data_IF_482961417520
#
_entry.id   IF_482961417520
#
_cell.length_a   1.000
_cell.length_b   1.000
_cell.length_c   1.000
_cell.angle_alpha   90.00
_cell.angle_beta   90.00
_cell.angle_gamma   90.00
#
_symmetry.space_group_name_H-M   'P 1'
#
loop_
_entity.id
_entity.type
_entity.pdbx_description
1 polymer ?
#
# COMPACT_ATOMS: atom_id res chain seq x y z
N UNK A 1 23.79 7.27 -43.69
CA UNK A 1 23.39 8.54 -42.34
C UNK A 1 21.91 7.97 -41.88
N UNK A 2 21.71 6.83 -41.59
CA UNK A 2 20.49 5.91 -41.69
C UNK A 2 20.32 4.93 -40.45
N UNK A 3 21.07 5.16 -39.70
CA UNK A 3 21.60 4.46 -38.47
C UNK A 3 21.82 3.86 -37.26
N UNK A 4 20.78 5.45 -36.70
CA UNK A 4 20.87 6.49 -35.58
C UNK A 4 19.56 6.45 -34.89
N UNK A 5 18.53 6.08 -35.56
CA UNK A 5 16.63 5.97 -34.85
C UNK A 5 16.03 5.17 -34.27
N UNK A 6 17.55 3.98 -34.16
CA UNK A 6 16.84 1.97 -33.81
C UNK A 6 16.98 2.24 -32.59
N UNK A 7 17.23 2.74 -32.00
CA UNK A 7 17.74 2.49 -30.04
C UNK A 7 17.51 3.11 -28.83
N UNK A 8 15.62 3.67 -29.57
CA UNK A 8 15.26 4.14 -28.31
C UNK A 8 13.67 3.85 -28.57
N UNK A 9 12.85 2.73 -28.85
CA UNK A 9 11.78 1.92 -28.21
C UNK A 9 11.99 0.80 -28.05
N UNK A 10 13.20 0.87 -27.04
CA UNK A 10 12.62 -0.01 -26.03
C UNK A 10 11.50 0.07 -25.39
N UNK A 11 10.63 -0.40 -26.02
CA UNK A 11 9.21 -0.73 -25.23
C UNK A 11 9.64 -1.31 -23.79
N UNK A 12 8.89 -0.44 -22.89
CA UNK A 12 9.44 -1.23 -21.11
C UNK A 12 8.13 -2.30 -21.03
N UNK A 13 8.96 -3.21 -21.66
CA UNK A 13 8.68 -4.66 -21.90
C UNK A 13 7.81 -4.98 -20.45
N UNK A 14 6.61 -5.14 -20.68
CA UNK A 14 5.38 -5.59 -19.75
C UNK A 14 6.47 -6.62 -18.91
N UNK A 15 6.68 -6.58 -17.72
CA UNK A 15 6.97 -8.01 -17.00
C UNK A 15 5.96 -8.15 -16.54
N UNK A 16 4.95 -8.76 -17.51
CA UNK A 16 4.16 -9.60 -16.28
C UNK A 16 4.37 -10.83 -16.25
N UNK A 17 5.27 -11.17 -14.82
CA UNK A 17 5.48 -12.61 -13.55
C UNK A 17 4.32 -12.52 -13.71
N UNK A 18 4.60 -14.34 -14.80
CA UNK A 18 3.13 -14.84 -14.99
C UNK A 18 2.39 -15.46 -13.92
N UNK A 19 2.09 -14.88 -12.43
CA UNK A 19 1.32 -15.43 -11.26
C UNK A 19 0.68 -14.21 -10.96
N UNK A 20 0.41 -13.51 -11.06
CA UNK A 20 -0.64 -12.47 -11.29
C UNK A 20 -1.79 -12.25 -12.20
N UNK A 21 -3.15 -11.97 -11.70
CA UNK A 21 -4.45 -11.68 -12.83
C UNK A 21 -4.15 -10.09 -13.33
N UNK A 22 -4.96 -9.72 -13.98
CA UNK A 22 -4.48 -8.45 -14.80
C UNK A 22 -5.55 -7.36 -13.78
N UNK A 23 -6.36 -7.71 -12.77
CA UNK A 23 -6.39 -6.85 -11.66
C UNK A 23 -5.50 -6.55 -10.92
N UNK A 24 -4.57 -7.65 -10.01
CA UNK A 24 -3.24 -7.86 -9.20
C UNK A 24 -2.19 -6.96 -10.18
N UNK A 25 -2.04 -6.93 -11.51
CA UNK A 25 -1.22 -6.24 -12.15
C UNK A 25 -1.79 -4.70 -11.87
N UNK A 26 -3.17 -4.28 -12.45
CA UNK A 26 -3.35 -2.93 -12.54
C UNK A 26 -3.12 -2.21 -11.24
N UNK A 27 -3.33 -3.31 -9.83
CA UNK A 27 -3.41 -2.95 -8.16
C UNK A 27 -2.01 -2.56 -7.83
N UNK A 28 -1.13 -2.89 -8.22
CA UNK A 28 0.38 -3.00 -7.98
C UNK A 28 0.70 -2.42 -8.34
N UNK A 29 0.50 -1.48 -9.85
CA UNK A 29 0.98 -0.41 -10.74
C UNK A 29 0.36 1.13 -10.12
N UNK A 30 -0.71 1.06 -9.57
CA UNK A 30 -1.35 1.80 -8.69
C UNK A 30 -0.33 2.59 -7.32
N UNK A 31 -0.22 1.15 -6.82
CA UNK A 31 0.56 1.24 -5.33
C UNK A 31 2.13 1.73 -5.72
N UNK A 32 2.44 1.32 -7.13
CA UNK A 32 3.83 2.04 -6.99
C UNK A 32 3.83 2.64 -7.62
N UNK A 33 3.11 3.86 -8.04
CA UNK A 33 2.84 5.10 -8.39
C UNK A 33 2.94 5.93 -7.27
N UNK A 34 2.37 5.62 -5.93
CA UNK A 34 2.26 6.03 -4.77
C UNK A 34 3.38 6.05 -3.97
N UNK A 35 4.12 4.98 -4.04
CA UNK A 35 5.22 4.71 -3.41
C UNK A 35 6.19 5.60 -4.11
N UNK A 36 6.20 5.93 -5.20
CA UNK A 36 7.70 6.53 -5.62
C UNK A 36 7.19 7.97 -5.66
N UNK A 37 5.78 8.47 -5.39
CA UNK A 37 5.61 9.48 -5.02
C UNK A 37 6.01 9.81 -4.00
N UNK A 38 5.95 8.99 -3.02
CA UNK A 38 6.22 9.12 -0.99
C UNK A 38 7.89 9.32 -1.51
N UNK A 39 8.61 8.18 -1.69
CA UNK A 39 9.69 8.41 -1.99
C UNK A 39 10.31 9.70 -2.33
N UNK A 40 9.87 10.24 -3.53
CA UNK A 40 10.11 11.55 -3.62
C UNK A 40 10.08 12.88 -2.64
N UNK A 41 8.59 12.61 -2.13
CA UNK A 41 8.51 13.10 -0.85
C UNK A 41 9.65 13.19 0.32
N UNK A 42 9.94 12.33 1.09
CA UNK A 42 10.91 11.59 1.31
C UNK A 42 12.62 12.01 1.16
N UNK A 43 12.64 12.08 -0.24
CA UNK A 43 13.85 12.61 -0.66
C UNK A 43 14.26 13.91 -0.25
N UNK A 44 12.99 14.49 -0.36
CA UNK A 44 13.01 16.52 -0.30
C UNK A 44 12.70 16.71 1.32
N UNK A 45 12.54 15.69 2.42
CA UNK A 45 12.51 15.92 3.76
C UNK A 45 11.10 15.98 4.24
N UNK A 46 10.60 15.98 3.47
CA UNK A 46 8.55 15.61 3.63
C UNK A 46 7.85 14.60 4.46
N UNK A 47 7.44 14.37 4.95
CA UNK A 47 6.33 13.38 5.34
C UNK A 47 5.30 13.66 5.00
N UNK A 48 4.53 12.59 4.40
CA UNK A 48 3.39 12.83 3.52
C UNK A 48 2.21 11.33 3.97
N UNK A 49 1.29 11.17 3.74
CA UNK A 49 0.09 10.68 4.38
C UNK A 49 -0.97 10.14 3.01
N UNK A 50 -0.52 9.43 2.39
CA UNK A 50 -1.46 9.32 1.60
C UNK A 50 -2.77 8.16 1.30
N UNK A 51 -3.78 8.62 1.27
CA UNK A 51 -4.94 7.51 1.37
C UNK A 51 -5.53 6.78 0.44
N UNK A 52 -5.22 5.64 0.67
CA UNK A 52 -6.08 4.21 -0.77
C UNK A 52 -6.89 3.75 -0.11
N UNK A 53 -7.64 3.34 -1.63
CA UNK A 53 -9.33 2.63 -1.12
C UNK A 53 -8.59 1.25 -1.11
N UNK A 54 -9.27 0.80 -0.11
CA UNK A 54 -8.66 -0.87 0.35
C UNK A 54 -9.50 -1.97 -0.83
N UNK A 55 -10.50 -1.70 -1.70
CA UNK A 55 -10.74 -2.40 -2.51
C UNK A 55 -9.70 -2.59 -3.80
N UNK A 56 -9.54 -0.91 -4.65
CA UNK A 56 -9.19 -1.36 -5.87
C UNK A 56 -7.81 -0.50 -6.06
N UNK A 57 -7.04 -0.10 -4.42
CA UNK A 57 -5.80 0.60 -4.73
C UNK A 57 -5.56 2.03 -5.32
N UNK A 58 -6.48 2.54 -4.91
CA UNK A 58 -6.85 4.01 -5.99
C UNK A 58 -6.33 4.90 -5.03
N UNK A 59 -5.97 5.99 -5.26
CA UNK A 59 -5.60 6.81 -4.18
C UNK A 59 -6.37 8.17 -4.32
N UNK A 60 -7.46 8.34 -5.00
CA UNK A 60 -8.61 9.12 -5.28
C UNK A 60 -9.31 8.62 -4.58
N UNK A 61 -9.66 8.79 -3.10
CA UNK A 61 -10.42 9.04 -1.73
C UNK A 61 -10.46 10.22 -1.49
N UNK A 62 -11.91 10.10 -1.06
CA UNK A 62 -12.89 11.53 -0.85
C UNK A 62 -12.79 11.36 0.86
N UNK A 63 -13.35 12.12 1.29
CA UNK A 63 -13.28 12.47 2.79
C UNK A 63 -14.77 13.51 2.60
N UNK A 64 -15.92 12.74 2.73
CA UNK A 64 -17.03 12.57 3.23
C UNK A 64 -17.43 13.40 4.55
N UNK A 65 -17.55 14.51 4.75
CA UNK A 65 -18.14 15.06 6.46
C UNK A 65 -18.95 15.45 6.25
N UNK A 66 -19.66 15.22 7.22
CA UNK A 66 -21.47 15.58 7.48
C UNK A 66 -21.41 16.94 7.86
N UNK A 67 -20.50 17.72 7.64
CA UNK A 67 -20.29 19.43 8.07
C UNK A 67 -20.90 19.76 6.28
N UNK A 68 -20.10 19.39 5.26
CA UNK A 68 -20.17 19.90 4.09
C UNK A 68 -21.08 19.48 2.92
N UNK A 69 -21.24 18.00 3.39
CA UNK A 69 -22.00 17.20 2.22
C UNK A 69 -23.25 17.12 2.45
N UNK A 70 -23.28 16.67 3.98
CA UNK A 70 -24.62 16.10 4.55
C UNK A 70 -25.56 17.08 5.22
N UNK A 71 -25.32 18.18 5.46
CA UNK A 71 -25.89 19.36 5.90
C UNK A 71 -25.83 19.09 7.70
N UNK A 72 -26.75 19.82 8.46
CA UNK A 72 -26.67 19.96 10.31
C UNK A 72 -27.20 18.38 10.40
N UNK A 73 -27.72 17.68 9.96
CA UNK A 73 -28.55 16.57 10.28
C UNK A 73 -28.00 15.05 10.35
N UNK A 74 -27.05 14.93 9.63
CA UNK A 74 -26.69 13.20 9.71
C UNK A 74 -24.83 13.26 9.23
N UNK A 75 -23.99 12.46 10.21
CA UNK A 75 -22.80 11.60 10.57
C UNK A 75 -21.72 12.88 10.94
N UNK A 76 -21.68 12.32 12.63
CA UNK A 76 -20.71 12.97 13.43
C UNK A 76 -19.02 12.24 12.67
N UNK A 77 -19.23 10.70 12.15
CA UNK A 77 -18.01 10.13 12.28
C UNK A 77 -17.85 10.27 10.37
N UNK A 78 -16.32 10.46 10.27
CA UNK A 78 -15.25 10.64 8.90
C UNK A 78 -16.10 9.66 8.53
N UNK A 79 -16.54 9.28 6.83
CA UNK A 79 -16.35 8.37 6.14
C UNK A 79 -15.61 8.89 4.66
N UNK A 80 -15.16 7.94 4.06
CA UNK A 80 -14.72 7.79 3.11
C UNK A 80 -14.91 7.23 1.82
N UNK A 81 -14.90 8.13 0.88
CA UNK A 81 -15.72 7.87 -0.96
C UNK A 81 -14.47 7.48 -1.58
N UNK A 82 -13.97 6.26 -2.50
CA UNK A 82 -13.16 6.10 -3.85
C UNK A 82 -14.52 6.82 -4.65
N UNK A 83 -13.60 7.48 -5.78
CA UNK A 83 -14.06 8.01 -6.69
C UNK A 83 -13.87 6.78 -8.18
N UNK A 84 -12.99 5.94 -7.91
CA UNK A 84 -13.01 5.42 -9.05
C UNK A 84 -13.59 3.62 -8.92
N UNK A 85 -13.82 3.35 -7.92
CA UNK A 85 -14.79 2.24 -7.56
C UNK A 85 -15.91 2.19 -6.63
N UNK A 86 -16.32 3.18 -6.07
CA UNK A 86 -17.66 3.39 -5.26
C UNK A 86 -17.84 2.98 -4.00
N UNK A 87 -16.08 2.55 -3.70
CA UNK A 87 -16.51 2.26 -2.13
C UNK A 87 -16.25 3.48 -1.56
N UNK A 88 -17.36 3.15 -0.25
CA UNK A 88 -17.87 3.40 0.94
C UNK A 88 -17.50 3.07 2.31
N UNK A 89 -16.81 3.46 3.19
CA UNK A 89 -16.39 3.47 4.26
C UNK A 89 -15.89 4.04 4.98
N UNK A 90 -15.93 3.50 6.85
CA UNK A 90 -14.96 4.47 7.94
C UNK A 90 -13.84 4.03 8.49
N UNK A 91 -12.96 3.22 7.71
CA UNK A 91 -11.70 2.52 7.98
C UNK A 91 -11.00 3.37 6.57
N UNK A 92 -10.01 3.68 6.89
CA UNK A 92 -9.04 4.30 5.69
C UNK A 92 -7.68 3.78 5.49
N UNK A 93 -7.25 2.98 4.48
CA UNK A 93 -5.81 2.38 4.34
C UNK A 93 -5.22 3.86 4.35
N UNK A 94 -3.83 4.14 4.75
CA UNK A 94 -2.89 5.08 4.53
C UNK A 94 -1.59 4.28 4.12
N UNK A 95 -0.92 5.23 3.19
CA UNK A 95 0.32 4.67 2.81
C UNK A 95 1.09 6.03 3.30
N UNK A 96 2.38 6.14 3.91
CA UNK A 96 3.19 6.81 4.57
C UNK A 96 4.58 6.60 4.28
N UNK A 97 5.80 8.30 4.55
CA UNK A 97 6.43 7.50 4.58
C UNK A 97 7.24 7.92 5.68
N UNK A 98 6.78 8.15 6.55
CA UNK A 98 7.27 8.49 7.94
C UNK A 98 7.81 7.54 8.45
N UNK A 99 8.98 7.33 8.91
CA UNK A 99 9.95 6.59 9.89
C UNK A 99 8.80 5.96 10.94
N UNK A 100 9.25 4.85 11.10
CA UNK A 100 8.41 3.54 11.79
C UNK A 100 9.16 3.71 13.28
N UNK A 101 9.39 5.08 13.72
CA UNK A 101 9.85 5.32 15.00
C UNK A 101 8.58 5.52 16.26
N UNK A 102 7.85 4.65 16.35
CA UNK A 102 6.81 4.69 16.76
C UNK A 102 6.78 3.74 18.39
N UNK A 103 6.96 4.48 19.31
CA UNK A 103 7.10 3.91 20.64
C UNK A 103 5.58 2.91 20.84
N UNK A 104 4.87 3.13 20.04
CA UNK A 104 3.59 2.38 20.02
C UNK A 104 4.16 0.92 19.48
N UNK A 105 4.81 0.66 18.50
CA UNK A 105 5.15 -0.58 17.61
C UNK A 105 6.23 -1.16 19.03
N UNK A 106 7.21 -0.40 19.48
CA UNK A 106 7.84 -0.98 20.35
C UNK A 106 6.90 -1.51 21.73
N UNK A 107 6.33 -0.93 21.72
CA UNK A 107 5.70 -0.76 23.16
C UNK A 107 4.94 -2.32 23.06
N UNK A 108 4.55 -2.65 21.72
CA UNK A 108 3.62 -3.64 21.15
C UNK A 108 4.61 -5.02 20.86
N UNK A 109 5.44 -5.03 20.97
CA UNK A 109 6.65 -5.93 20.84
C UNK A 109 7.26 -6.33 21.82
N UNK A 110 7.45 -5.04 23.06
CA UNK A 110 7.86 -5.35 24.38
C UNK A 110 6.31 -6.43 25.23
N UNK A 111 5.70 -5.81 24.92
CA UNK A 111 3.57 -6.38 26.04
C UNK A 111 3.58 -7.61 25.09
N UNK A 112 3.44 -8.15 23.92
CA UNK A 112 2.94 -9.26 23.21
C UNK A 112 3.87 -9.99 22.42
N UNK A 113 5.31 -9.23 22.26
CA UNK A 113 6.37 -10.61 21.77
C UNK A 113 6.49 -12.01 22.07
N UNK A 114 6.45 -12.27 23.94
CA UNK A 114 6.18 -13.25 24.32
C UNK A 114 4.48 -14.50 23.93
N UNK A 115 3.60 -13.53 22.97
CA UNK A 115 2.26 -14.29 22.52
C UNK A 115 2.63 -14.59 21.27
N UNK A 116 3.78 -14.74 20.88
CA UNK A 116 3.50 -14.86 19.45
C UNK A 116 4.88 -16.08 18.84
N UNK A 117 5.58 -15.82 20.12
CA UNK A 117 6.33 -17.39 20.05
C UNK A 117 5.67 -18.59 20.25
N UNK A 118 4.33 -18.80 20.70
CA UNK A 118 3.85 -20.09 20.85
C UNK A 118 3.45 -20.68 19.44
N UNK A 119 3.47 -19.72 18.26
CA UNK A 119 2.73 -20.34 17.21
C UNK A 119 4.15 -20.87 16.21
N UNK A 120 5.35 -21.20 16.40
CA UNK A 120 6.54 -21.41 15.17
C UNK A 120 6.02 -23.09 15.67
N UNK A 121 5.04 -23.82 14.67
CA UNK A 121 5.34 -25.09 15.01
C UNK A 121 6.53 -25.34 14.47
N UNK A 122 7.01 -26.40 14.82
CA UNK A 122 8.55 -26.90 14.68
C UNK A 122 9.20 -26.70 13.30
N UNK A 123 9.60 -26.62 12.41
CA UNK A 123 10.13 -27.07 11.05
C UNK A 123 10.73 -28.29 11.25
N UNK A 124 9.81 -29.58 10.76
CA UNK A 124 10.47 -30.34 10.39
C UNK A 124 12.29 -30.55 10.18
N UNK A 125 13.30 -31.04 11.22
CA UNK A 125 14.80 -31.35 10.76
C UNK A 125 15.06 -31.85 9.16
N UNK A 126 15.57 -31.82 8.50
CA UNK A 126 16.04 -32.16 7.25
C UNK A 126 16.56 -33.79 8.11
N UNK A 127 16.18 -34.67 7.26
CA UNK A 127 16.74 -35.89 6.50
C UNK A 127 18.07 -35.39 6.36
N UNK A 128 19.29 -35.91 7.10
CA UNK A 128 20.74 -35.85 6.42
C UNK A 128 20.76 -36.98 5.80
N UNK A 129 21.51 -37.13 4.67
CA UNK A 129 22.06 -38.10 4.06
C UNK A 129 23.31 -39.27 4.94
N UNK A 130 23.05 -40.56 4.45
CA UNK A 130 23.78 -41.84 5.59
C UNK A 130 25.06 -41.70 5.30
N UNK A 131 25.87 -42.97 5.73
CA UNK A 131 27.09 -43.17 5.24
C UNK A 131 26.94 -43.85 4.12
#
# INVERSE_FOLDING_TARGET
>A
MGELEQSRNRTVEEQVTGQLTSKELRDLRRLKMVKEALEEYKRRGISADIAICPVCKSPRVIHITSYRDLGFLGSFQPAYYCLDCGWYGRTLTIMTNRPEDDAVIEDLRANFGPLLEDNEEPTSEREQEGP
#
